data_IF_983344601669
#
_entry.id   IF_983344601669
#
_cell.length_a   1.000
_cell.length_b   1.000
_cell.length_c   1.000
_cell.angle_alpha   90.00
_cell.angle_beta   90.00
_cell.angle_gamma   90.00
#
_symmetry.space_group_name_H-M   'P 1'
#
loop_
_entity.id
_entity.type
_entity.pdbx_description
1 polymer ?
#
# COMPACT_ATOMS: atom_id res chain seq x y z
N UNK A 1 13.47 -30.15 -20.72
CA UNK A 1 13.90 -28.81 -19.75
C UNK A 1 12.99 -27.75 -20.22
N UNK A 2 11.76 -27.88 -18.85
CA UNK A 2 10.95 -26.69 -18.81
C UNK A 2 11.37 -25.95 -17.93
N UNK A 3 11.42 -24.79 -18.22
CA UNK A 3 12.03 -23.26 -17.69
C UNK A 3 10.08 -22.78 -17.12
N UNK A 4 10.13 -22.49 -16.12
CA UNK A 4 8.90 -22.29 -15.57
C UNK A 4 8.85 -20.41 -15.44
N UNK A 5 8.53 -19.98 -16.55
CA UNK A 5 8.93 -18.54 -16.27
C UNK A 5 7.72 -17.61 -15.37
N UNK A 6 8.60 -17.03 -13.61
CA UNK A 6 7.24 -16.15 -13.35
C UNK A 6 7.25 -15.00 -14.12
N UNK A 7 5.91 -15.30 -14.56
CA UNK A 7 5.15 -14.32 -15.28
C UNK A 7 4.72 -12.88 -13.91
N UNK A 8 5.79 -12.13 -13.67
CA UNK A 8 5.59 -11.04 -12.92
C UNK A 8 4.12 -9.88 -13.63
N UNK A 9 3.22 -9.82 -12.49
CA UNK A 9 2.16 -8.99 -13.12
C UNK A 9 2.57 -7.55 -12.85
N UNK A 10 3.78 -6.96 -13.80
CA UNK A 10 3.90 -5.81 -13.90
C UNK A 10 2.76 -5.17 -14.75
N UNK A 11 2.68 -3.74 -14.26
CA UNK A 11 1.64 -3.10 -14.53
C UNK A 11 2.43 -1.64 -15.51
N UNK A 12 1.99 -1.44 -16.82
CA UNK A 12 3.18 -0.54 -17.61
C UNK A 12 3.20 0.66 -16.44
N UNK A 13 3.56 1.80 -17.10
CA UNK A 13 3.58 3.39 -16.47
C UNK A 13 2.85 4.06 -17.24
N UNK A 14 1.57 4.27 -16.52
CA UNK A 14 0.62 5.66 -17.16
C UNK A 14 -0.61 4.58 -17.78
N UNK A 15 -0.98 3.29 -17.57
CA UNK A 15 -1.66 2.28 -17.58
C UNK A 15 -2.65 2.26 -16.23
N UNK A 16 -4.09 2.65 -16.39
CA UNK A 16 -5.28 2.03 -15.24
C UNK A 16 -5.34 0.32 -15.37
N UNK A 17 -5.58 0.66 -14.46
CA UNK A 17 -5.84 -1.28 -14.08
C UNK A 17 -6.76 -1.47 -12.45
N UNK A 18 -7.15 -2.16 -12.49
CA UNK A 18 -8.32 -2.74 -11.46
C UNK A 18 -7.58 -2.81 -10.21
N UNK A 19 -7.96 -2.69 -8.88
CA UNK A 19 -6.70 -3.29 -7.77
C UNK A 19 -8.32 -3.24 -6.61
N UNK A 20 -8.24 -4.89 -6.24
CA UNK A 20 -9.23 -5.30 -5.13
C UNK A 20 -8.43 -4.96 -4.17
N UNK A 21 -8.65 -4.05 -2.96
CA UNK A 21 -7.61 -3.93 -1.96
C UNK A 21 -8.19 -5.07 -1.14
N UNK A 22 -6.82 -6.00 -0.66
CA UNK A 22 -7.41 -6.90 0.65
C UNK A 22 -6.39 -6.80 1.64
N UNK A 23 -5.41 -6.18 2.02
CA UNK A 23 -5.01 -5.08 2.89
C UNK A 23 -4.43 -3.96 2.57
N UNK A 24 -4.01 -3.18 3.96
CA UNK A 24 -3.49 -1.89 3.57
C UNK A 24 -2.38 -1.77 4.89
N UNK A 25 -1.04 -1.26 4.69
CA UNK A 25 -0.05 -1.24 5.90
C UNK A 25 0.35 -0.04 6.41
N UNK A 26 0.58 0.81 5.92
CA UNK A 26 0.56 2.38 6.07
C UNK A 26 -0.16 2.98 5.27
N UNK A 27 0.00 4.70 6.01
CA UNK A 27 -0.92 5.69 5.42
C UNK A 27 -0.44 6.28 3.82
N UNK A 28 0.51 5.93 3.35
CA UNK A 28 0.42 5.64 1.32
C UNK A 28 0.40 4.32 1.35
N UNK A 29 0.35 3.11 2.19
CA UNK A 29 0.47 2.02 1.26
C UNK A 29 1.92 1.16 1.73
N UNK A 30 1.99 -0.17 1.41
CA UNK A 30 1.71 -0.52 0.34
C UNK A 30 -0.03 -0.89 0.62
N UNK A 31 -0.70 -0.92 -0.24
CA UNK A 31 -2.65 -1.67 -1.12
C UNK A 31 -1.98 -2.72 -1.93
N UNK A 32 -2.25 -3.98 -0.93
CA UNK A 32 -1.99 -5.28 -1.70
C UNK A 32 -3.78 -5.09 -2.70
N UNK A 33 -3.42 -5.51 -3.82
CA UNK A 33 -4.46 -5.91 -4.38
C UNK A 33 -4.91 -7.59 -4.77
N UNK A 34 -5.61 -7.82 -4.70
CA UNK A 34 -6.19 -8.99 -4.52
C UNK A 34 -5.57 -9.70 -6.22
N UNK A 35 -5.19 -8.71 -7.38
CA UNK A 35 -4.59 -9.06 -8.43
C UNK A 35 -3.31 -9.03 -8.36
N UNK A 36 -2.44 -9.18 -7.54
CA UNK A 36 -1.35 -9.37 -7.17
C UNK A 36 -0.58 -8.32 -6.79
N UNK A 37 -0.74 -6.85 -7.81
CA UNK A 37 0.33 -5.60 -7.39
C UNK A 37 -0.02 -5.16 -5.87
N UNK A 38 1.62 -4.55 -5.73
CA UNK A 38 1.15 -3.51 -4.34
C UNK A 38 1.81 -2.10 -4.66
N UNK A 39 0.61 -1.95 -3.92
CA UNK A 39 0.79 -0.18 -4.36
C UNK A 39 0.88 0.87 -3.76
N UNK A 40 1.88 2.00 -3.59
CA UNK A 40 2.30 3.06 -3.10
C UNK A 40 1.49 4.18 -3.59
N UNK A 41 0.93 5.22 -2.79
CA UNK A 41 0.51 6.34 -3.16
C UNK A 41 1.58 7.20 -3.50
N UNK A 42 2.26 7.49 -4.67
CA UNK A 42 3.13 8.99 -5.29
C UNK A 42 2.76 9.72 -4.66
N UNK A 43 3.39 10.47 -4.15
CA UNK A 43 3.62 11.67 -4.05
C UNK A 43 3.36 12.16 -2.74
N UNK A 44 2.63 11.03 -1.71
CA UNK A 44 2.27 10.99 -0.41
C UNK A 44 3.25 10.53 0.46
N UNK A 45 3.47 10.97 2.08
CA UNK A 45 4.14 10.79 2.90
C UNK A 45 3.43 10.60 3.97
N UNK A 46 3.72 9.36 4.45
CA UNK A 46 3.24 8.54 5.97
C UNK A 46 3.88 8.35 6.93
N UNK A 47 3.73 8.61 8.22
CA UNK A 47 4.80 7.97 9.14
C UNK A 47 4.56 6.11 8.98
N UNK A 48 5.59 5.55 9.32
CA UNK A 48 5.53 4.10 9.20
C UNK A 48 5.12 3.58 10.69
N UNK A 49 4.52 2.55 10.28
CA UNK A 49 4.09 2.13 11.68
C UNK A 49 4.72 2.14 13.03
N UNK A 50 5.30 2.30 13.53
CA UNK A 50 6.42 2.61 14.62
C UNK A 50 6.26 4.07 14.84
N UNK A 51 5.56 5.02 14.10
CA UNK A 51 5.52 6.13 14.27
C UNK A 51 6.61 7.00 13.91
N UNK A 52 8.03 6.36 13.51
CA UNK A 52 9.00 7.22 12.56
C UNK A 52 8.94 7.80 11.15
N UNK A 53 9.76 8.75 10.57
CA UNK A 53 9.54 9.52 9.91
C UNK A 53 11.25 8.75 9.02
N UNK A 54 10.89 8.17 7.76
CA UNK A 54 11.33 7.92 6.92
C UNK A 54 13.36 9.35 6.39
N UNK A 55 14.29 9.10 6.63
CA UNK A 55 14.84 10.10 6.34
C UNK A 55 14.62 10.88 5.34
N UNK A 56 15.03 11.85 4.96
CA UNK A 56 14.63 12.99 3.37
C UNK A 56 13.14 12.85 3.32
N UNK A 57 11.92 12.41 3.91
CA UNK A 57 10.87 12.19 3.55
C UNK A 57 10.32 13.31 4.63
N UNK A 58 9.45 14.21 4.45
CA UNK A 58 8.67 14.97 4.96
C UNK A 58 7.58 14.16 6.46
N UNK A 59 7.38 14.43 7.59
CA UNK A 59 7.30 14.21 8.61
C UNK A 59 6.15 14.49 9.17
N UNK A 60 4.36 14.11 8.36
CA UNK A 60 3.47 14.71 9.26
C UNK A 60 2.57 14.68 10.41
N UNK A 61 2.80 15.63 10.52
CA UNK A 61 1.55 15.63 12.01
C UNK A 61 1.02 14.33 12.17
N UNK A 62 0.04 13.53 11.62
CA UNK A 62 -0.84 12.06 12.03
C UNK A 62 -0.45 10.99 11.70
N UNK A 63 -0.80 10.77 12.74
CA UNK A 63 -0.26 9.41 13.49
C UNK A 63 -0.44 8.12 12.33
N UNK A 64 0.48 7.45 12.70
CA UNK A 64 0.92 6.21 11.96
C UNK A 64 -0.37 5.11 11.42
N UNK A 65 -1.34 5.16 12.75
CA UNK A 65 -2.67 4.14 12.72
C UNK A 65 -3.66 5.04 12.40
N UNK A 66 -3.61 6.58 13.08
CA UNK A 66 -4.48 7.23 12.08
C UNK A 66 -4.68 7.54 10.60
N UNK A 67 -3.59 7.69 9.63
CA UNK A 67 -2.93 7.46 8.56
C UNK A 67 -3.49 6.15 7.82
N UNK A 68 -3.38 4.84 8.03
CA UNK A 68 -3.96 3.95 7.83
C UNK A 68 -5.03 3.59 7.38
N UNK A 69 -5.77 3.81 8.92
CA UNK A 69 -6.98 3.78 8.81
C UNK A 69 -7.82 5.00 8.27
N UNK A 70 -7.64 6.43 7.66
CA UNK A 70 -8.19 7.21 7.05
C UNK A 70 -8.02 6.00 5.24
N UNK A 71 -6.69 6.17 5.15
CA UNK A 71 -6.25 5.00 3.65
C UNK A 71 -7.61 3.94 3.95
N UNK A 72 -7.79 3.43 4.57
CA UNK A 72 -8.82 1.89 4.91
C UNK A 72 -10.29 2.43 4.46
N UNK A 73 -10.80 3.20 5.08
CA UNK A 73 -12.18 4.11 4.86
C UNK A 73 -11.97 4.85 3.92
N UNK A 74 -11.14 5.31 2.89
CA UNK A 74 -11.21 5.83 1.36
C UNK A 74 -11.18 4.68 0.85
N UNK A 75 -10.37 3.55 0.39
CA UNK A 75 -11.14 1.84 0.06
C UNK A 75 -12.07 1.18 0.06
N UNK A 76 -12.69 1.44 1.21
CA UNK A 76 -13.90 0.84 1.62
C UNK A 76 -13.85 0.04 3.02
N UNK A 77 -14.69 -0.99 3.29
CA UNK A 77 -14.56 -1.97 4.50
C UNK A 77 -13.25 -2.26 4.68
N UNK A 78 -12.38 -2.31 6.39
CA UNK A 78 -11.96 -2.91 6.51
C UNK A 78 -11.80 -4.58 6.45
N UNK A 79 -11.12 -4.68 5.54
CA UNK A 79 -10.91 -6.48 5.36
C UNK A 79 -9.83 -7.07 5.74
N UNK A 80 -9.88 -7.83 7.09
CA UNK A 80 -8.78 -8.11 7.36
C UNK A 80 -7.99 -7.35 8.41
N UNK A 81 -7.36 -7.48 10.05
CA UNK A 81 -6.84 -6.65 10.43
C UNK A 81 -5.55 -8.14 10.39
N UNK A 82 -4.26 -7.39 9.41
CA UNK A 82 -2.74 -8.26 9.34
C UNK A 82 -2.47 -8.40 10.68
N UNK A 83 -2.56 -9.15 11.28
CA UNK A 83 -2.15 -9.94 12.32
C UNK A 83 0.14 -9.74 12.39
N UNK A 84 0.10 -8.60 13.56
CA UNK A 84 1.76 -7.96 13.90
C UNK A 84 2.28 -9.54 14.04
#
# INVERSE_FOLDING_TARGET
MLRLFLLASVVPAGQSFTCTPIAVWDGDGPIWCAEGPHVRLSGVAAREMNGSCSPGHPCPDADAVAARDHLVGLLGEPQGRNRT
#
